data_IF_599227236264
#
_entry.id   IF_599227236264
#
_cell.length_a   1.000
_cell.length_b   1.000
_cell.length_c   1.000
_cell.angle_alpha   90.00
_cell.angle_beta   90.00
_cell.angle_gamma   90.00
#
_symmetry.space_group_name_H-M   'P 1'
#
loop_
_entity.id
_entity.type
_entity.pdbx_description
1 polymer ?
#
# COMPACT_ATOMS: atom_id res chain seq x y z
N UNK A 1 3.83 -48.48 -0.14
CA UNK A 1 2.49 -48.07 -0.63
C UNK A 1 2.70 -46.82 -0.69
N UNK A 2 3.48 -46.01 -1.37
CA UNK A 2 3.87 -44.47 -1.72
C UNK A 2 1.96 -43.81 -2.30
N UNK A 3 1.92 -43.19 -1.14
CA UNK A 3 1.11 -42.16 -1.44
C UNK A 3 1.65 -40.68 -1.46
N UNK A 4 2.16 -40.10 -2.04
CA UNK A 4 3.02 -38.52 -2.98
C UNK A 4 1.52 -38.08 -2.72
N UNK A 5 0.69 -37.34 -2.50
CA UNK A 5 -0.15 -36.18 -2.48
C UNK A 5 0.47 -35.13 -3.03
N UNK A 6 0.35 -35.18 -4.33
CA UNK A 6 0.83 -34.09 -5.70
C UNK A 6 -0.71 -33.48 -4.67
N UNK A 7 0.27 -32.06 -3.94
CA UNK A 7 -0.41 -30.97 -3.46
C UNK A 7 -0.57 -29.75 -4.70
N UNK A 8 -1.50 -29.94 -5.49
CA UNK A 8 -1.56 -28.59 -6.45
C UNK A 8 -1.47 -27.70 -5.67
N UNK A 9 -0.30 -26.76 -6.43
CA UNK A 9 -0.40 -25.37 -6.16
C UNK A 9 -1.08 -24.37 -6.33
N UNK A 10 -2.22 -24.41 -5.01
CA UNK A 10 -3.06 -23.29 -5.14
C UNK A 10 -3.12 -22.55 -4.28
N UNK A 11 -2.84 -20.92 -3.96
CA UNK A 11 -2.42 -20.27 -3.40
C UNK A 11 -3.26 -20.68 -1.85
N UNK A 12 -3.24 -20.89 -1.08
CA UNK A 12 -4.11 -21.39 0.08
C UNK A 12 -4.58 -19.72 0.68
N UNK A 13 -3.94 -18.63 0.06
CA UNK A 13 -4.27 -17.36 0.52
C UNK A 13 -5.01 -16.74 -0.60
N UNK A 14 -5.63 -15.51 -0.35
CA UNK A 14 -6.49 -14.77 -0.94
C UNK A 14 -6.29 -13.36 -0.93
N UNK A 15 -6.08 -11.96 -1.33
CA UNK A 15 -6.34 -10.71 -1.09
C UNK A 15 -7.66 -9.95 -1.78
N UNK A 16 -8.42 -10.07 -1.11
CA UNK A 16 -9.64 -8.82 -1.36
C UNK A 16 -9.34 -7.58 -1.69
N UNK A 17 -9.26 -7.35 -3.22
CA UNK A 17 -8.91 -5.53 -2.95
C UNK A 17 -10.32 -4.85 -4.09
N UNK A 18 -10.05 -3.52 -3.96
CA UNK A 18 -11.04 -2.82 -5.17
C UNK A 18 -10.23 -2.53 -6.12
N UNK A 19 -10.26 -1.58 -6.86
CA UNK A 19 -9.98 -1.00 -7.87
C UNK A 19 -8.27 -0.45 -7.68
N UNK A 20 -7.64 -1.38 -8.72
CA UNK A 20 -5.78 -0.98 -8.55
C UNK A 20 -5.93 0.82 -8.95
N UNK A 21 -6.79 1.26 -9.38
CA UNK A 21 -6.52 2.76 -9.92
C UNK A 21 -5.88 3.57 -8.80
N UNK A 22 -7.41 3.40 -7.81
CA UNK A 22 -7.77 4.70 -7.25
C UNK A 22 -8.05 4.23 -5.42
N UNK A 23 -7.81 2.79 -5.23
CA UNK A 23 -7.48 1.92 -3.98
C UNK A 23 -5.92 2.03 -3.52
N UNK A 24 -5.96 3.13 -2.59
CA UNK A 24 -4.42 3.21 -1.92
C UNK A 24 -4.02 2.35 -0.35
N UNK A 25 -5.48 1.98 -0.20
CA UNK A 25 -5.63 0.83 0.85
C UNK A 25 -5.42 -0.94 0.13
N UNK A 26 -5.82 -1.03 -1.16
CA UNK A 26 -5.59 -2.55 -1.54
C UNK A 26 -4.27 -2.35 -1.86
N UNK A 27 -3.45 -1.11 -2.86
CA UNK A 27 -1.72 -1.09 -3.26
C UNK A 27 -1.07 -1.73 -2.32
N UNK A 28 -1.27 -1.01 -0.69
CA UNK A 28 -0.90 -1.28 0.37
C UNK A 28 -0.78 -2.82 1.06
N UNK A 29 -2.26 -3.53 1.06
CA UNK A 29 -2.32 -4.77 1.33
C UNK A 29 -1.54 -5.75 -0.19
N UNK A 30 -1.11 -5.24 -1.35
CA UNK A 30 -0.76 -5.77 -1.87
C UNK A 30 0.69 -5.99 -1.26
N UNK A 31 1.30 -4.41 -2.14
CA UNK A 31 2.65 -4.34 -1.41
C UNK A 31 3.24 -4.82 0.08
N UNK A 32 2.57 -5.70 1.02
CA UNK A 32 2.35 -6.17 2.32
C UNK A 32 2.50 -7.93 2.03
N UNK A 33 1.81 -8.03 1.29
CA UNK A 33 1.63 -9.53 0.36
C UNK A 33 3.09 -9.95 0.16
N UNK A 34 3.57 -8.92 -1.14
CA UNK A 34 4.74 -9.48 -1.66
C UNK A 34 6.01 -8.84 -0.62
N UNK A 35 5.83 -8.00 -0.09
CA UNK A 35 6.97 -8.27 1.16
C UNK A 35 6.73 -9.43 1.88
N UNK A 36 6.23 -9.71 2.62
CA UNK A 36 5.52 -11.30 3.02
C UNK A 36 6.28 -12.47 2.08
N UNK A 37 6.41 -12.26 0.96
CA UNK A 37 6.43 -13.18 -0.09
C UNK A 37 5.72 -14.20 -0.13
N UNK A 38 4.19 -13.86 0.23
CA UNK A 38 3.16 -14.95 0.15
C UNK A 38 2.28 -14.85 -1.57
N UNK A 39 2.49 -15.90 -1.68
CA UNK A 39 1.26 -16.08 -2.84
C UNK A 39 0.17 -15.99 -2.38
N UNK A 40 -0.79 -14.73 -3.10
CA UNK A 40 -2.25 -14.31 -3.03
C UNK A 40 -2.59 -14.58 -4.39
N UNK A 41 -3.93 -15.02 -4.32
CA UNK A 41 -4.84 -14.75 -5.57
C UNK A 41 -5.67 -13.34 -5.26
N UNK A 42 -5.64 -12.66 -6.32
CA UNK A 42 -6.04 -11.04 -5.99
C UNK A 42 -7.74 -11.38 -6.39
N UNK A 43 -8.27 -10.95 -5.48
CA UNK A 43 -9.73 -11.32 -5.96
C UNK A 43 -10.34 -9.76 -5.59
N UNK A 44 -10.81 -8.74 -7.04
CA UNK A 44 -11.29 -7.48 -7.11
C UNK A 44 -12.70 -7.70 -6.56
N UNK A 45 -13.20 -6.43 -5.57
CA UNK A 45 -14.67 -7.07 -4.87
C UNK A 45 -14.68 -5.28 -5.31
N UNK A 46 -16.11 -5.67 -6.19
CA UNK A 46 -17.10 -4.37 -6.64
C UNK A 46 -17.80 -3.72 -5.65
N UNK A 47 -17.29 -2.86 -5.23
CA UNK A 47 -17.79 -1.69 -3.97
C UNK A 47 -19.35 -1.65 -3.99
N UNK A 48 -19.48 -1.84 -4.81
CA UNK A 48 -21.05 -1.18 -5.91
C UNK A 48 -21.87 -2.13 -5.62
N UNK A 49 -21.64 -3.48 -5.92
CA UNK A 49 -22.81 -4.21 -5.87
C UNK A 49 -23.32 -4.63 -4.54
N UNK A 50 -24.74 -4.77 -4.08
CA UNK A 50 -24.80 -5.56 -3.17
C UNK A 50 -24.91 -6.84 -2.62
N UNK A 51 -24.87 -7.20 -3.95
CA UNK A 51 -24.84 -9.02 -3.53
C UNK A 51 -23.29 -9.90 -3.56
N UNK A 52 -22.66 -8.71 -4.29
CA UNK A 52 -20.84 -8.88 -3.64
C UNK A 52 -20.58 -8.56 -2.07
N UNK A 53 -21.32 -7.53 -1.93
CA UNK A 53 -21.12 -7.20 -0.30
C UNK A 53 -21.63 -8.53 0.16
N UNK A 54 -23.10 -8.95 0.47
CA UNK A 54 -23.49 -9.82 1.21
C UNK A 54 -22.57 -10.99 0.86
N UNK A 55 -22.17 -11.68 -0.11
CA UNK A 55 -21.48 -12.79 -0.26
C UNK A 55 -19.79 -12.20 0.31
N UNK A 56 -19.18 -11.02 0.65
CA UNK A 56 -18.13 -10.76 1.19
C UNK A 56 -18.45 -10.94 2.86
N UNK A 57 -19.38 -10.24 3.64
CA UNK A 57 -20.01 -10.53 5.05
C UNK A 57 -20.27 -12.01 5.13
N UNK A 58 -20.08 -12.74 4.23
CA UNK A 58 -20.84 -14.38 4.40
C UNK A 58 -19.30 -14.74 4.71
N UNK A 59 -18.36 -14.23 4.13
CA UNK A 59 -16.82 -15.09 3.66
C UNK A 59 -15.93 -14.15 4.98
N UNK A 60 -15.91 -12.91 5.39
CA UNK A 60 -15.33 -11.95 5.96
C UNK A 60 -16.58 -11.48 7.21
N UNK A 61 -15.86 -11.36 8.05
CA UNK A 61 -16.36 -10.43 9.37
C UNK A 61 -16.18 -8.93 8.76
N UNK A 62 -15.53 -8.16 7.51
CA UNK A 62 -15.33 -6.56 7.15
C UNK A 62 -15.70 -6.87 5.72
N UNK A 63 -16.79 -5.70 5.48
CA UNK A 63 -16.39 -5.34 3.48
C UNK A 63 -15.49 -4.27 3.29
N UNK A 64 -14.56 -4.08 4.73
CA UNK A 64 -13.34 -3.07 4.37
C UNK A 64 -12.11 -4.07 3.27
N UNK A 65 -11.55 -3.38 2.22
CA UNK A 65 -10.57 -3.69 1.61
C UNK A 65 -9.19 -2.83 2.08
N UNK A 66 -8.38 -3.62 2.18
CA UNK A 66 -7.80 -5.03 1.74
C UNK A 66 -8.13 -5.93 2.66
N UNK A 67 -8.53 -7.35 2.76
CA UNK A 67 -8.87 -8.38 3.31
C UNK A 67 -8.15 -9.32 3.24
N UNK A 68 -7.60 -10.11 4.03
CA UNK A 68 -5.92 -11.51 3.29
C UNK A 68 -7.46 -12.37 4.65
N UNK A 69 -7.48 -13.31 3.30
CA UNK A 69 -7.78 -14.63 3.64
C UNK A 69 -6.77 -15.42 3.66
N UNK A 70 -6.29 -15.86 4.67
CA UNK A 70 -5.31 -17.23 4.54
C UNK A 70 -5.41 -17.86 6.05
N UNK A 71 -4.99 -19.75 5.31
CA UNK A 71 -5.36 -20.85 6.07
C UNK A 71 -6.88 -20.94 7.24
N UNK A 72 -7.89 -20.28 6.85
CA UNK A 72 -9.19 -19.98 7.60
C UNK A 72 -8.95 -18.84 7.94
N UNK A 73 -8.23 -18.06 8.69
CA UNK A 73 -8.20 -16.54 8.73
C UNK A 73 -8.43 -15.43 8.11
N UNK A 74 -9.15 -14.54 8.46
CA UNK A 74 -9.36 -13.26 8.02
C UNK A 74 -9.20 -12.28 8.61
N UNK A 75 -8.51 -11.17 8.04
CA UNK A 75 -7.51 -10.47 8.30
C UNK A 75 -7.41 -9.18 7.67
N UNK A 76 -8.05 -7.92 8.12
CA UNK A 76 -8.43 -6.18 7.80
C UNK A 76 -7.89 -5.85 8.96
N UNK A 77 -7.72 -4.18 9.09
CA UNK A 77 -7.12 -3.73 7.99
C UNK A 77 -5.58 -3.70 7.15
N UNK A 78 -4.89 -3.13 6.97
CA UNK A 78 -3.49 -3.09 6.69
C UNK A 78 -2.71 -3.39 7.65
N UNK A 79 -2.82 -2.65 8.92
CA UNK A 79 -1.73 -2.60 9.93
C UNK A 79 -1.80 -3.98 10.62
N UNK A 80 -3.37 -4.32 10.87
CA UNK A 80 -3.29 -6.07 11.02
C UNK A 80 -2.78 -7.29 10.34
N UNK A 81 -3.07 -6.33 8.41
CA UNK A 81 -2.07 -7.30 7.82
C UNK A 81 -0.77 -7.63 7.66
N UNK A 82 -0.23 -6.52 8.22
CA UNK A 82 1.42 -6.50 8.46
C UNK A 82 2.12 -7.03 9.32
N UNK A 83 1.33 -7.10 10.82
CA UNK A 83 1.53 -8.00 11.94
C UNK A 83 1.02 -9.31 11.97
N UNK A 84 -0.12 -9.44 11.34
CA UNK A 84 -0.09 -11.01 10.91
C UNK A 84 0.90 -11.51 9.69
N UNK A 85 0.92 -11.51 8.78
CA UNK A 85 2.07 -11.97 8.03
C UNK A 85 3.68 -11.49 8.16
N UNK A 86 4.46 -10.52 9.21
CA UNK A 86 5.09 -10.57 10.19
C UNK A 86 5.61 -11.68 11.07
N UNK A 87 3.90 -12.10 11.35
CA UNK A 87 3.86 -13.43 12.46
C UNK A 87 4.54 -14.26 11.59
N UNK A 88 3.67 -14.39 10.45
CA UNK A 88 3.17 -16.02 9.74
C UNK A 88 4.40 -16.52 8.65
N UNK A 89 5.30 -15.37 8.35
CA UNK A 89 6.30 -15.36 7.42
C UNK A 89 7.91 -14.45 8.18
N UNK A 90 8.07 -14.85 9.34
CA UNK A 90 9.16 -14.43 10.33
C UNK A 90 10.22 -14.30 9.37
N UNK A 91 10.83 -14.89 7.97
CA UNK A 91 11.79 -15.14 7.32
C UNK A 91 11.82 -14.22 6.06
N UNK A 92 10.57 -13.08 6.19
CA UNK A 92 10.56 -12.63 5.26
C UNK A 92 10.75 -10.91 5.56
N UNK A 93 11.26 -10.81 6.95
CA UNK A 93 11.29 -9.77 7.55
C UNK A 93 11.17 -8.15 7.00
N UNK A 94 9.59 -8.45 7.17
CA UNK A 94 9.20 -7.29 7.13
C UNK A 94 9.26 -5.75 7.74
N UNK A 95 9.74 -6.09 8.65
CA UNK A 95 10.23 -4.59 9.65
C UNK A 95 11.58 -5.07 9.86
N UNK A 96 12.24 -3.77 10.36
CA UNK A 96 13.51 -4.09 10.62
C UNK A 96 13.83 -4.45 12.09
N UNK A 97 15.44 -5.62 11.88
CA UNK A 97 15.66 -6.11 12.79
C UNK A 97 16.15 -4.97 13.99
N UNK A 98 16.54 -4.04 13.53
CA UNK A 98 17.19 -2.72 15.04
C UNK A 98 15.93 -2.42 15.36
N UNK A 99 15.69 -2.91 17.28
CA UNK A 99 15.01 -2.49 17.79
C UNK A 99 13.96 -0.70 17.39
N UNK A 100 14.89 0.16 17.62
CA UNK A 100 14.71 1.25 17.32
C UNK A 100 13.55 1.29 16.04
N UNK A 101 14.54 1.44 14.69
CA UNK A 101 13.88 1.54 13.64
C UNK A 101 12.61 0.60 13.71
N UNK A 102 12.45 -0.90 13.88
CA UNK A 102 11.44 -0.90 14.10
C UNK A 102 10.13 -0.88 14.86
N UNK A 103 10.63 0.25 15.95
CA UNK A 103 9.57 0.82 16.63
C UNK A 103 9.16 2.33 15.57
N UNK A 104 10.24 2.62 15.38
CA UNK A 104 9.57 4.24 14.35
C UNK A 104 8.80 3.85 13.46
N UNK A 105 9.74 2.74 12.31
CA UNK A 105 8.74 1.83 11.40
C UNK A 105 6.89 1.59 11.69
N UNK A 106 6.91 0.83 12.71
CA UNK A 106 5.34 0.75 13.58
C UNK A 106 4.90 2.49 13.79
N UNK A 107 5.33 3.73 14.27
CA UNK A 107 5.35 4.75 14.45
C UNK A 107 4.68 5.70 13.19
N UNK A 108 5.79 5.16 12.59
CA UNK A 108 5.22 6.34 11.02
C UNK A 108 4.33 5.53 10.34
N UNK A 109 3.88 3.68 10.21
CA UNK A 109 3.00 2.81 9.33
C UNK A 109 1.27 4.04 10.17
N UNK A 110 1.84 3.78 11.67
CA UNK A 110 0.34 4.12 12.15
C UNK A 110 0.06 5.67 12.24
N UNK A 111 0.92 6.95 11.99
CA UNK A 111 0.49 7.74 11.64
C UNK A 111 0.01 7.91 9.59
N UNK A 112 0.74 7.24 9.19
CA UNK A 112 0.02 7.22 8.02
C UNK A 112 -1.32 6.24 7.56
N UNK A 113 -1.59 5.43 8.43
CA UNK A 113 -2.50 4.87 8.63
C UNK A 113 -4.11 5.57 9.10
N UNK A 114 -3.62 6.24 10.19
CA UNK A 114 -4.65 7.38 10.76
C UNK A 114 -4.81 8.94 10.64
N UNK A 115 -3.76 9.33 9.70
CA UNK A 115 -3.41 10.75 9.62
C UNK A 115 -3.41 10.95 8.00
N UNK A 116 -3.18 12.59 7.88
CA UNK A 116 -3.10 12.56 6.17
C UNK A 116 -4.46 12.80 5.40
N UNK A 117 -5.60 13.21 6.00
CA UNK A 117 -6.95 13.31 5.32
C UNK A 117 -6.94 14.01 4.65
N UNK A 118 -6.20 15.82 5.09
CA UNK A 118 -6.11 16.16 4.20
C UNK A 118 -4.90 16.12 2.38
N UNK A 119 -4.24 15.59 2.64
CA UNK A 119 -3.44 14.78 1.55
C UNK A 119 -4.22 14.22 0.69
N UNK A 120 -5.10 13.29 1.30
CA UNK A 120 -5.97 12.03 0.58
C UNK A 120 -7.30 12.57 -0.12
N UNK A 121 -7.74 14.16 0.45
CA UNK A 121 -9.01 14.56 0.26
C UNK A 121 -8.32 15.42 -1.32
N UNK A 122 -7.39 16.25 -1.05
CA UNK A 122 -7.12 16.86 -2.07
C UNK A 122 -6.31 16.15 -3.34
N UNK A 123 -5.51 15.26 -2.85
CA UNK A 123 -4.97 14.73 -4.41
C UNK A 123 -5.01 13.05 -3.73
N UNK A 124 -6.17 12.79 -4.13
CA UNK A 124 -7.05 11.14 -4.46
C UNK A 124 -6.06 10.20 -5.49
N UNK A 125 -5.84 9.17 -5.03
CA UNK A 125 -4.84 8.48 -5.82
C UNK A 125 -5.26 7.59 -7.21
N UNK A 126 -4.80 8.42 -8.13
CA UNK A 126 -5.06 8.09 -9.46
C UNK A 126 -3.76 7.80 -10.47
N UNK A 127 -3.85 6.57 -10.60
CA UNK A 127 -2.74 6.12 -11.22
C UNK A 127 -2.17 6.12 -12.51
N UNK A 128 -3.72 6.81 -13.29
CA UNK A 128 -3.61 6.84 -14.73
C UNK A 128 -3.83 8.29 -14.83
N UNK A 129 -3.80 9.37 -13.77
CA UNK A 129 -3.96 11.00 -14.46
C UNK A 129 -2.27 11.66 -14.04
N UNK A 130 -2.20 12.09 -15.10
CA UNK A 130 -0.73 13.38 -14.84
C UNK A 130 -1.52 14.74 -14.90
N UNK A 131 -1.48 15.10 -13.83
CA UNK A 131 -1.98 16.78 -14.29
C UNK A 131 -0.72 17.46 -13.23
N UNK A 132 -0.79 18.39 -13.88
CA UNK A 132 0.93 19.46 -13.82
C UNK A 132 0.45 20.54 -13.28
N UNK A 133 -1.06 20.94 -12.45
CA UNK A 133 -1.33 22.28 -12.48
C UNK A 133 -1.66 22.63 -11.22
N UNK A 134 -1.65 21.86 -9.96
CA UNK A 134 -2.48 21.74 -8.53
C UNK A 134 -2.33 22.62 -7.87
N UNK A 135 -2.88 23.72 -7.37
CA UNK A 135 -2.95 24.38 -6.67
C UNK A 135 -2.81 23.83 -4.77
N UNK A 136 -2.20 23.33 -4.39
CA UNK A 136 -2.09 22.47 -3.03
C UNK A 136 -2.52 23.72 -2.17
N UNK A 137 -3.81 23.44 -1.25
CA UNK A 137 -4.52 23.89 -0.59
C UNK A 137 -3.42 23.64 0.81
N UNK A 138 -3.65 24.43 2.16
CA UNK A 138 -2.43 24.68 2.63
C UNK A 138 -2.28 23.69 3.48
N UNK A 139 -3.70 22.91 3.85
CA UNK A 139 -3.74 21.64 4.85
C UNK A 139 -2.95 20.63 4.25
N UNK A 140 -3.31 20.34 3.06
CA UNK A 140 -2.78 19.49 2.30
C UNK A 140 -1.17 19.41 2.17
N UNK A 141 -0.48 21.23 2.36
CA UNK A 141 0.85 21.04 2.28
C UNK A 141 1.32 20.60 3.30
N UNK A 142 0.08 21.03 4.61
CA UNK A 142 0.94 20.80 6.14
C UNK A 142 1.35 19.22 6.23
N UNK A 143 0.11 18.25 5.66
CA UNK A 143 0.67 16.70 5.48
C UNK A 143 1.45 16.59 4.40
N UNK A 144 2.28 17.15 3.02
CA UNK A 144 2.82 16.99 2.28
C UNK A 144 4.43 17.33 3.12
N UNK A 145 4.40 18.21 3.98
CA UNK A 145 5.80 18.41 4.95
C UNK A 145 6.21 17.80 6.27
N UNK A 146 4.67 17.16 6.53
CA UNK A 146 5.18 16.35 7.40
C UNK A 146 5.68 15.13 7.21
N UNK A 147 4.68 14.41 6.07
CA UNK A 147 5.71 13.41 5.48
C UNK A 147 7.21 13.43 5.04
N UNK A 148 7.54 14.77 4.33
CA UNK A 148 8.64 14.60 3.93
C UNK A 148 9.55 14.78 5.08
N UNK A 149 9.16 15.54 6.25
CA UNK A 149 9.61 15.52 7.49
C UNK A 149 10.28 14.10 8.21
N UNK A 150 9.52 13.02 8.21
CA UNK A 150 9.41 11.97 8.47
C UNK A 150 10.31 11.05 7.45
N UNK A 151 10.26 11.54 6.36
CA UNK A 151 11.06 10.34 5.12
C UNK A 151 12.54 11.12 5.21
N UNK A 152 12.93 12.44 5.54
CA UNK A 152 14.10 12.79 5.68
C UNK A 152 15.03 12.22 6.73
N UNK A 153 13.92 12.09 8.04
CA UNK A 153 14.59 11.60 9.01
C UNK A 153 14.96 10.45 9.12
N UNK A 154 14.27 9.62 8.54
CA UNK A 154 14.42 8.40 8.45
C UNK A 154 15.41 7.75 7.68
N UNK A 155 15.55 8.54 6.22
CA UNK A 155 16.76 8.37 5.27
C UNK A 155 18.20 8.69 5.67
N UNK A 156 17.90 9.35 6.63
CA UNK A 156 19.17 9.91 7.26
C UNK A 156 19.66 8.98 8.35
N UNK A 157 18.32 8.93 9.37
CA UNK A 157 19.20 8.10 10.43
C UNK A 157 19.52 6.69 9.79
N UNK A 158 19.24 5.75 8.73
CA UNK A 158 19.35 4.39 8.50
C UNK A 158 19.57 4.51 7.28
N UNK A 159 20.73 5.47 6.40
CA UNK A 159 21.13 5.43 5.26
C UNK A 159 20.91 4.68 4.01
N UNK A 160 19.05 5.16 3.77
CA UNK A 160 18.72 4.48 3.06
C UNK A 160 19.12 4.74 1.43
N UNK A 161 18.53 3.49 0.80
CA UNK A 161 16.97 4.41 -0.41
C UNK A 161 16.30 4.04 0.17
N UNK A 162 15.57 3.18 1.32
CA UNK A 162 14.35 2.68 1.49
C UNK A 162 14.14 3.31 3.37
N UNK A 163 13.36 3.71 3.63
CA UNK A 163 13.19 4.63 5.02
C UNK A 163 13.67 3.97 5.94
N UNK A 164 14.31 2.35 6.31
CA UNK A 164 14.87 1.65 7.37
C UNK A 164 16.22 0.91 6.70
N UNK A 165 16.85 1.94 5.44
CA UNK A 165 18.03 0.91 5.17
C UNK A 165 18.21 0.58 4.06
N UNK A 166 18.32 -0.93 3.81
CA UNK A 166 18.96 -1.42 2.13
C UNK A 166 17.67 -2.23 1.52
N UNK A 167 16.49 -1.99 2.37
CA UNK A 167 15.77 -3.34 2.01
C UNK A 167 14.24 -2.60 2.29
N UNK A 168 13.08 -3.05 1.07
CA UNK A 168 12.06 -2.46 1.73
C UNK A 168 10.91 -3.13 2.92
N UNK A 169 10.78 -2.03 3.44
CA UNK A 169 9.75 -2.66 5.25
C UNK A 169 8.27 -2.44 4.69
N UNK A 170 7.53 -2.80 5.87
CA UNK A 170 6.18 -1.85 5.81
C UNK A 170 6.12 -1.09 5.88
N UNK A 171 6.83 0.28 6.34
CA UNK A 171 7.03 1.70 6.36
C UNK A 171 6.80 2.17 4.97
N UNK A 172 7.87 1.24 3.97
CA UNK A 172 7.85 1.39 2.71
C UNK A 172 6.64 1.33 1.73
N UNK A 173 6.15 0.38 2.15
CA UNK A 173 4.70 -0.14 1.69
C UNK A 173 3.40 1.01 2.09
N UNK A 174 3.38 1.37 3.70
CA UNK A 174 2.22 2.14 3.90
C UNK A 174 2.64 3.95 2.93
N UNK A 175 3.56 3.58 3.01
CA UNK A 175 4.34 5.36 2.23
C UNK A 175 3.92 5.28 0.60
N UNK A 176 4.04 3.94 -0.06
CA UNK A 176 4.16 4.23 -1.53
C UNK A 176 3.11 4.44 -2.26
N UNK A 177 1.97 4.40 -1.69
CA UNK A 177 0.57 5.24 -2.46
C UNK A 177 0.85 6.71 -2.34
N UNK A 178 1.34 7.43 -1.46
CA UNK A 178 1.89 8.87 -1.45
C UNK A 178 2.68 9.24 -2.54
N UNK A 179 4.27 8.51 -2.58
CA UNK A 179 4.85 8.55 -3.52
C UNK A 179 4.08 8.62 -5.00
N UNK A 180 2.82 7.52 -5.67
CA UNK A 180 1.85 7.77 -6.30
C UNK A 180 1.05 9.12 -6.80
N UNK A 181 0.66 9.63 -5.48
CA UNK A 181 -0.18 10.50 -5.97
C UNK A 181 1.15 12.04 -5.77
N UNK A 182 2.35 12.40 -5.42
CA UNK A 182 3.08 12.93 -5.33
C UNK A 182 3.44 12.85 -6.89
N UNK A 183 3.93 11.90 -7.95
CA UNK A 183 3.92 11.92 -9.24
C UNK A 183 2.93 11.96 -9.74
N UNK A 184 1.88 11.89 -9.39
CA UNK A 184 0.51 11.79 -10.33
C UNK A 184 -0.23 13.35 -10.74
N UNK A 185 0.45 14.50 -9.38
CA UNK A 185 -0.07 15.64 -9.14
C UNK A 185 1.44 16.01 -9.69
N UNK A 186 2.69 16.17 -9.71
CA UNK A 186 3.68 16.72 -10.16
C UNK A 186 3.67 17.74 -8.83
N UNK A 187 3.79 16.89 -7.13
CA UNK A 187 4.31 17.71 -6.19
C UNK A 187 5.54 17.84 -5.69
N UNK A 188 6.01 19.44 -5.83
CA UNK A 188 7.51 19.51 -5.35
C UNK A 188 7.51 19.25 -4.07
N UNK A 189 8.56 18.65 -4.09
CA UNK A 189 9.42 17.88 -2.77
C UNK A 189 10.90 18.24 -2.76
N UNK A 190 11.42 18.41 -1.44
CA UNK A 190 13.09 18.49 -1.33
C UNK A 190 13.42 17.69 -1.85
N UNK A 191 15.13 17.54 -2.32
CA UNK A 191 16.33 16.55 -2.60
C UNK A 191 16.02 15.41 -2.12
N UNK A 192 16.00 15.68 -1.08
CA UNK A 192 15.93 13.88 -0.45
C UNK A 192 14.80 13.08 -0.78
N UNK A 193 13.68 13.53 -0.67
CA UNK A 193 12.68 13.38 -0.62
C UNK A 193 12.24 13.06 -2.18
N UNK A 194 12.55 13.90 -3.37
CA UNK A 194 12.51 13.67 -4.80
C UNK A 194 13.21 12.21 -4.97
N UNK A 195 14.65 12.15 -4.66
CA UNK A 195 14.87 10.75 -4.44
C UNK A 195 14.66 9.47 -4.04
N UNK A 196 14.30 9.76 -2.93
CA UNK A 196 13.35 8.27 -2.29
C UNK A 196 11.69 8.07 -2.99
N UNK A 197 11.33 8.91 -3.26
CA UNK A 197 10.20 8.98 -4.79
C UNK A 197 10.46 7.99 -6.18
N UNK A 198 11.74 8.50 -6.39
CA UNK A 198 12.49 8.30 -7.29
C UNK A 198 12.88 6.63 -7.36
N UNK A 199 13.22 6.16 -6.10
CA UNK A 199 13.54 5.15 -5.99
C UNK A 199 12.28 4.26 -5.78
N UNK A 200 11.16 4.73 -4.66
CA UNK A 200 9.99 3.87 -4.73
C UNK A 200 9.08 3.56 -5.98
N UNK A 201 9.23 4.44 -7.20
CA UNK A 201 8.91 4.12 -7.83
C UNK A 201 9.69 3.18 -8.90
N UNK A 202 10.58 3.15 -8.83
CA UNK A 202 11.01 1.75 -9.21
C UNK A 202 11.17 0.55 -8.67
N UNK A 203 10.31 0.39 -7.94
CA UNK A 203 9.70 -0.95 -7.14
C UNK A 203 9.43 -1.93 -7.36
N UNK A 204 9.90 -2.93 -7.92
CA UNK A 204 9.41 -4.08 -9.02
C UNK A 204 8.03 -4.18 -8.95
N UNK A 205 7.26 -4.08 -7.69
CA UNK A 205 6.00 -5.07 -7.30
C UNK A 205 4.88 -3.75 -7.39
N UNK A 206 5.42 -2.21 -6.95
CA UNK A 206 4.94 -0.93 -7.33
C UNK A 206 4.63 -1.15 -8.78
N UNK A 207 5.34 -1.14 -9.67
CA UNK A 207 5.37 -1.11 -11.24
C UNK A 207 4.28 -2.19 -11.58
N UNK A 208 4.51 -3.25 -11.17
CA UNK A 208 3.45 -4.56 -11.49
C UNK A 208 2.16 -3.77 -11.22
N UNK A 209 1.84 -3.46 -9.88
CA UNK A 209 0.56 -2.80 -9.55
C UNK A 209 -0.17 -1.92 -10.36
N UNK A 210 0.91 -0.55 -11.04
CA UNK A 210 0.87 0.31 -11.57
C UNK A 210 0.30 0.06 -13.00
N UNK A 211 1.33 -1.38 -13.77
CA UNK A 211 0.77 -1.62 -14.98
C UNK A 211 -0.23 -2.49 -14.94
N UNK A 212 -0.74 -2.99 -13.97
CA UNK A 212 -2.51 -3.32 -13.89
C UNK A 212 -3.47 -2.45 -13.80
N UNK A 213 -3.11 -1.14 -12.73
CA UNK A 213 -4.06 -0.24 -12.56
C UNK A 213 -4.20 0.42 -14.47
N UNK A 214 -3.22 0.32 -15.19
CA UNK A 214 -3.42 1.03 -16.39
C UNK A 214 -4.71 0.45 -17.34
N UNK A 215 -4.41 -0.71 -17.06
CA UNK A 215 -5.35 -1.90 -18.10
C UNK A 215 -6.92 -2.10 -16.97
N UNK A 216 -6.97 -1.59 -16.24
CA UNK A 216 -8.20 -1.51 -15.40
C UNK A 216 -9.23 -0.36 -16.46
N UNK A 217 -10.66 -1.08 -16.57
CA UNK A 217 -11.59 -0.08 -17.62
C UNK A 217 -12.02 0.78 -16.68
N UNK A 218 -12.34 0.69 -15.29
CA UNK A 218 -13.10 1.41 -14.00
C UNK A 218 -13.01 3.03 -14.17
N UNK A 219 -13.61 3.73 -14.49
CA UNK A 219 -13.39 5.11 -14.04
C UNK A 219 -14.56 5.80 -12.47
N UNK A 220 -14.12 6.67 -11.98
CA UNK A 220 -14.94 6.75 -10.67
C UNK A 220 -15.17 7.94 -10.96
N UNK A 221 -15.90 8.66 -11.60
CA UNK A 221 -15.90 10.05 -11.82
C UNK A 221 -15.54 10.81 -10.40
N UNK A 222 -15.82 10.96 -9.19
CA UNK A 222 -15.82 11.21 -8.34
C UNK A 222 -14.41 11.49 -7.90
N UNK A 223 -13.54 10.88 -8.42
CA UNK A 223 -11.54 10.45 -8.08
C UNK A 223 -11.49 10.96 -9.75
N UNK A 224 -11.53 11.15 -10.44
CA UNK A 224 -11.65 12.29 -11.26
C UNK A 224 -11.60 13.30 -11.51
N UNK A 225 -10.25 14.17 -10.67
CA UNK A 225 -10.05 15.55 -10.44
C UNK A 225 -9.96 16.32 -12.35
N UNK A 226 -11.07 17.14 -12.00
CA UNK A 226 -10.99 18.11 -13.46
C UNK A 226 -10.10 19.48 -12.90
N UNK A 227 -9.28 19.78 -13.75
CA UNK A 227 -8.43 21.14 -13.15
C UNK A 227 -9.15 22.08 -14.49
#
# INVERSE_FOLDING_TARGET
MDRSVERGNMADAKLLISSKNYSSWSLRGFLLTRLARLPVEEEAVAADDPNTLAELLLRASSIRVPCLVHDGVTVWDTLAIAEYLNEVCPNAHMYPADRMARARCRSISGEMHSGFSALRSSLPMNLRTQSRRLTIWSAAQADIDRITEIWRECLETWNGPWLFGRRPSVGDAMYAPVVTRFRSYDVQVDPVSAAYCAHIWKWPDLQEWVAAAQLEPEQIEELEVEF
#
